data_IF_386356350988
#
_entry.id   IF_386356350988
#
_cell.length_a   1.000
_cell.length_b   1.000
_cell.length_c   1.000
_cell.angle_alpha   90.00
_cell.angle_beta   90.00
_cell.angle_gamma   90.00
#
_symmetry.space_group_name_H-M   'P 1'
#
loop_
_entity.id
_entity.type
_entity.pdbx_description
1 polymer ?
#
# COMPACT_ATOMS: atom_id res chain seq x y z
N UNK A 1 -19.16 -18.52 -2.63
CA UNK A 1 -18.72 -17.84 -2.11
C UNK A 1 -16.99 -17.33 -1.65
N UNK A 2 -16.50 -16.92 -2.89
CA UNK A 2 -15.22 -16.72 -2.31
C UNK A 2 -15.08 -15.63 -1.77
N UNK A 3 -14.83 -15.53 0.10
CA UNK A 3 -14.32 -14.67 0.51
C UNK A 3 -12.89 -14.02 -0.19
N UNK A 4 -13.15 -13.13 -0.81
CA UNK A 4 -12.31 -11.59 -0.59
C UNK A 4 -12.88 -11.21 0.47
N UNK A 5 -11.29 -10.82 1.87
CA UNK A 5 -11.37 -10.75 2.79
C UNK A 5 -11.89 -9.04 1.90
N UNK A 6 -13.14 -8.43 1.97
CA UNK A 6 -13.37 -7.07 2.13
C UNK A 6 -12.64 -6.12 2.43
N UNK A 7 -11.73 -6.52 3.50
CA UNK A 7 -10.79 -5.68 4.53
C UNK A 7 -9.19 -5.24 3.71
N UNK A 8 -9.02 -5.18 2.72
CA UNK A 8 -7.67 -4.87 2.26
C UNK A 8 -8.32 -4.18 0.82
N UNK A 9 -9.05 -3.78 0.00
CA UNK A 9 -10.14 -3.31 -1.20
C UNK A 9 -10.54 -1.80 -0.51
N UNK A 10 -9.36 -1.03 -0.04
CA UNK A 10 -9.96 0.54 -0.15
C UNK A 10 -10.36 0.79 -1.52
N UNK A 11 -11.62 1.40 -1.38
CA UNK A 11 -12.87 2.22 -2.69
C UNK A 11 -12.24 3.02 -2.94
N UNK A 12 -11.23 3.20 -4.52
CA UNK A 12 -11.19 4.43 -4.97
C UNK A 12 -9.22 4.19 -5.07
N UNK A 13 -8.48 3.22 -4.58
CA UNK A 13 -7.54 2.57 -4.64
C UNK A 13 -6.87 1.97 -5.97
N UNK A 14 -6.09 2.21 -6.43
CA UNK A 14 -5.17 1.79 -7.71
C UNK A 14 -3.60 1.40 -7.48
N UNK A 15 -3.29 0.14 -8.15
CA UNK A 15 -1.77 -0.39 -8.45
C UNK A 15 -0.82 0.95 -8.94
N UNK A 16 0.06 0.92 -7.82
CA UNK A 16 0.72 2.13 -7.63
C UNK A 16 0.59 3.05 -6.87
N UNK A 17 -0.65 3.55 -6.22
CA UNK A 17 -1.05 4.03 -5.17
C UNK A 17 0.03 3.80 -3.62
N UNK A 18 0.14 4.73 -2.88
CA UNK A 18 0.60 4.71 -1.64
C UNK A 18 -0.29 4.96 -0.85
N UNK A 19 -0.38 4.19 0.21
CA UNK A 19 -1.49 4.29 1.37
C UNK A 19 -0.34 4.13 2.84
N UNK A 20 -1.50 5.07 4.01
CA UNK A 20 -0.51 4.89 5.27
C UNK A 20 -1.23 3.60 6.08
N UNK A 21 -0.60 2.70 6.08
CA UNK A 21 -0.93 1.11 7.58
C UNK A 21 -0.34 2.06 8.39
N UNK A 22 -1.27 1.14 9.61
CA UNK A 22 -0.80 1.40 10.79
C UNK A 22 -0.36 0.26 11.38
N UNK A 23 1.07 -0.04 11.83
CA UNK A 23 1.98 -0.95 11.79
C UNK A 23 1.96 -1.08 13.74
N UNK A 24 1.07 -2.13 14.20
CA UNK A 24 1.33 -2.31 15.64
C UNK A 24 2.30 -3.00 15.75
N UNK A 25 3.05 -3.46 15.23
CA UNK A 25 4.53 -3.60 16.30
C UNK A 25 5.25 -2.64 16.06
N UNK A 26 5.61 -1.77 15.51
CA UNK A 26 6.15 -0.81 15.82
C UNK A 26 5.43 0.48 16.01
N UNK A 27 4.04 0.28 16.48
CA UNK A 27 3.21 1.37 16.82
C UNK A 27 3.24 2.63 15.91
N UNK A 28 3.48 2.66 14.88
CA UNK A 28 3.66 3.43 14.26
C UNK A 28 2.70 3.94 12.62
N UNK A 29 2.50 4.75 11.88
CA UNK A 29 1.79 4.45 10.66
C UNK A 29 3.35 4.32 9.21
N UNK A 30 3.14 3.58 8.77
CA UNK A 30 3.80 3.17 7.51
C UNK A 30 3.48 3.56 6.53
N UNK A 31 4.17 3.54 5.35
CA UNK A 31 3.96 3.95 3.80
C UNK A 31 3.65 2.64 2.79
N UNK A 32 2.82 2.37 2.48
CA UNK A 32 2.91 0.52 1.76
C UNK A 32 2.48 1.26 0.41
N UNK A 33 2.86 0.51 -0.81
CA UNK A 33 2.66 0.53 -2.01
C UNK A 33 1.30 -0.47 -2.08
N UNK A 34 0.15 -0.25 -3.23
CA UNK A 34 -0.51 -1.07 -3.74
C UNK A 34 -0.08 -1.40 -5.15
N UNK A 35 0.17 -2.81 -4.91
CA UNK A 35 0.59 -3.61 -6.21
C UNK A 35 -0.14 -4.84 -6.71
N UNK A 36 -0.26 -5.28 -8.12
CA UNK A 36 -1.02 -6.35 -8.37
C UNK A 36 -0.50 -7.76 -7.83
N UNK A 37 -1.43 -8.35 -7.72
CA UNK A 37 -1.16 -10.27 -7.24
C UNK A 37 0.14 -10.56 -8.85
N UNK A 38 0.16 -11.91 -8.43
CA UNK A 38 1.05 -12.30 -9.21
C UNK A 38 0.58 -12.93 -10.62
N UNK A 39 -1.09 -12.95 -10.42
CA UNK A 39 -2.30 -13.68 -11.39
C UNK A 39 -2.71 -12.49 -11.92
N UNK A 40 -2.57 -11.37 -11.71
CA UNK A 40 -3.57 -10.12 -11.85
C UNK A 40 -4.91 -10.21 -11.53
N UNK A 41 -5.23 -10.92 -10.63
CA UNK A 41 -6.91 -10.98 -10.24
C UNK A 41 -7.20 -10.12 -8.59
N UNK A 42 -6.01 -9.50 -7.98
CA UNK A 42 -6.37 -8.85 -6.94
C UNK A 42 -5.21 -7.78 -6.78
N UNK A 43 -5.26 -7.54 -5.48
CA UNK A 43 -4.66 -6.44 -5.26
C UNK A 43 -3.67 -6.63 -3.84
N UNK A 44 -2.35 -6.48 -3.45
CA UNK A 44 -1.84 -6.96 -1.93
C UNK A 44 -1.23 -5.62 -2.21
N UNK A 45 -0.90 -5.27 -0.70
CA UNK A 45 0.30 -3.52 -0.39
C UNK A 45 1.56 -4.72 0.01
N UNK A 46 2.80 -3.62 -0.22
CA UNK A 46 3.81 -3.93 0.09
C UNK A 46 4.35 -2.86 0.65
N UNK A 47 5.40 -3.44 1.68
CA UNK A 47 6.18 -1.94 2.13
C UNK A 47 7.16 -0.78 1.03
N UNK A 48 7.07 0.24 1.06
CA UNK A 48 8.55 0.88 0.06
C UNK A 48 9.94 0.66 0.06
N UNK A 49 10.50 0.21 -0.95
CA UNK A 49 11.70 0.10 -1.10
C UNK A 49 12.69 1.79 -0.88
N UNK A 50 13.77 1.83 -0.32
CA UNK A 50 14.29 3.30 0.16
C UNK A 50 14.42 4.15 -0.71
N UNK A 51 14.33 3.91 -2.17
CA UNK A 51 14.64 4.69 -3.64
C UNK A 51 13.00 5.17 -3.79
N UNK A 52 11.54 4.37 -3.57
CA UNK A 52 10.49 4.77 -3.71
C UNK A 52 9.98 5.54 -2.01
N UNK A 53 10.37 5.83 -1.06
CA UNK A 53 10.61 7.14 0.32
C UNK A 53 10.86 7.80 -0.04
N UNK A 54 12.01 8.23 -0.67
CA UNK A 54 12.72 9.44 -0.87
C UNK A 54 11.67 10.03 -1.39
N UNK A 55 11.74 9.77 -2.50
CA UNK A 55 10.54 10.34 -4.08
C UNK A 55 9.07 11.34 -3.44
N UNK A 56 8.18 10.01 -1.88
CA UNK A 56 7.03 10.51 -1.58
C UNK A 56 7.29 11.29 -0.26
N UNK A 57 8.57 11.49 0.05
CA UNK A 57 8.93 12.19 1.16
C UNK A 57 8.69 13.50 0.45
N UNK A 58 9.84 13.49 -0.53
CA UNK A 58 10.11 14.55 -1.69
C UNK A 58 8.75 15.79 -2.00
N UNK A 59 7.74 14.93 -2.61
CA UNK A 59 6.37 15.13 -2.81
C UNK A 59 5.54 15.35 -2.02
N UNK A 60 6.01 15.05 -0.58
CA UNK A 60 4.81 16.28 0.27
C UNK A 60 5.53 16.73 1.17
N UNK A 61 6.61 17.38 0.59
CA UNK A 61 7.03 18.48 1.06
C UNK A 61 6.94 20.06 0.37
N UNK A 62 6.63 19.85 -1.08
CA UNK A 62 6.02 20.79 -2.22
C UNK A 62 4.90 21.84 -1.90
#
# INVERSE_FOLDING_TARGET
MTGVNDDFYQPGTHPGDIIDVWDEEAGEMVKHMIVLDEFGNGTKTRPLYEDEKEEVEDASNS
#
